data_IF_622433806173
#
_entry.id   IF_622433806173
#
_cell.length_a   1.000
_cell.length_b   1.000
_cell.length_c   1.000
_cell.angle_alpha   90.00
_cell.angle_beta   90.00
_cell.angle_gamma   90.00
#
_symmetry.space_group_name_H-M   'P 1'
#
loop_
_entity.id
_entity.type
_entity.pdbx_description
1 polymer ?
#
# COMPACT_ATOMS: atom_id res chain seq x y z
N UNK A 1 -26.51 -17.36 -68.59
CA UNK A 1 -25.43 -17.45 -68.39
C UNK A 1 -24.74 -16.35 -68.18
N UNK A 2 -24.11 -15.60 -67.05
CA UNK A 2 -24.29 -13.93 -66.81
C UNK A 2 -22.72 -13.81 -66.59
N UNK A 3 -22.17 -13.22 -67.51
CA UNK A 3 -20.94 -13.01 -67.17
C UNK A 3 -20.28 -12.41 -66.07
N UNK A 4 -19.91 -12.52 -64.64
CA UNK A 4 -19.09 -12.64 -63.71
C UNK A 4 -17.75 -11.77 -63.95
N UNK A 5 -18.01 -10.21 -64.06
CA UNK A 5 -16.54 -9.72 -64.57
C UNK A 5 -15.62 -9.73 -63.28
N UNK A 6 -14.27 -9.20 -64.68
CA UNK A 6 -13.11 -9.19 -63.40
C UNK A 6 -13.15 -7.75 -62.11
N UNK A 7 -14.14 -7.33 -62.04
CA UNK A 7 -14.57 -6.08 -61.05
C UNK A 7 -14.82 -6.64 -59.92
N UNK A 8 -16.01 -7.56 -59.70
CA UNK A 8 -16.46 -8.68 -58.57
C UNK A 8 -15.38 -9.53 -57.89
N UNK A 9 -14.08 -10.03 -58.78
CA UNK A 9 -13.62 -10.67 -58.20
C UNK A 9 -12.43 -10.01 -57.31
N UNK A 10 -12.29 -8.68 -57.74
CA UNK A 10 -11.15 -7.93 -56.95
C UNK A 10 -12.18 -7.36 -56.00
N UNK A 11 -13.36 -7.22 -55.64
CA UNK A 11 -14.00 -6.75 -54.55
C UNK A 11 -13.75 -7.45 -53.52
N UNK A 12 -14.19 -8.92 -53.89
CA UNK A 12 -13.98 -9.70 -52.89
C UNK A 12 -12.83 -9.91 -52.16
N UNK A 13 -11.68 -9.79 -52.99
CA UNK A 13 -10.55 -10.06 -52.08
C UNK A 13 -9.37 -8.70 -51.00
N UNK A 14 -10.78 -7.65 -51.41
CA UNK A 14 -10.46 -6.57 -50.17
C UNK A 14 -11.15 -6.37 -48.76
N UNK A 15 -11.75 -7.56 -48.63
CA UNK A 15 -12.30 -7.76 -47.69
C UNK A 15 -11.36 -8.89 -46.74
N UNK A 16 -10.05 -8.65 -46.71
CA UNK A 16 -8.93 -9.54 -46.20
C UNK A 16 -9.24 -9.22 -44.61
N UNK A 17 -9.59 -9.39 -43.68
CA UNK A 17 -9.60 -9.59 -42.75
C UNK A 17 -8.31 -8.48 -41.72
N UNK A 18 -8.62 -7.20 -41.66
CA UNK A 18 -7.81 -6.44 -40.28
C UNK A 18 -8.17 -7.47 -39.22
N UNK A 19 -7.19 -7.83 -38.95
CA UNK A 19 -7.24 -8.72 -37.28
C UNK A 19 -7.08 -7.68 -36.78
N UNK A 20 -7.74 -7.40 -35.36
CA UNK A 20 -7.41 -6.27 -34.63
C UNK A 20 -5.96 -6.74 -34.24
N UNK A 21 -4.83 -5.95 -33.78
CA UNK A 21 -3.72 -5.66 -33.34
C UNK A 21 -3.84 -5.79 -32.39
N UNK A 22 -3.94 -6.93 -31.12
CA UNK A 22 -3.70 -6.87 -29.90
C UNK A 22 -3.11 -6.04 -29.56
N UNK A 23 -3.51 -4.93 -28.88
CA UNK A 23 -2.10 -4.08 -27.98
C UNK A 23 -1.50 -4.50 -27.04
N UNK A 24 -0.21 -4.75 -27.01
CA UNK A 24 0.52 -5.45 -26.41
C UNK A 24 0.53 -5.01 -25.40
N UNK A 25 -0.33 -5.63 -23.82
CA UNK A 25 -0.66 -5.14 -22.39
C UNK A 25 0.61 -3.66 -22.15
N UNK A 26 -0.48 -2.99 -21.49
CA UNK A 26 0.34 -1.68 -21.01
C UNK A 26 1.37 -1.64 -20.04
N UNK A 27 2.42 -1.67 -20.08
CA UNK A 27 3.33 -2.09 -19.00
C UNK A 27 3.06 -1.30 -17.72
N UNK A 28 3.07 -1.60 -16.74
CA UNK A 28 2.45 -1.65 -15.43
C UNK A 28 3.75 -1.15 -14.47
N UNK A 29 3.51 -0.18 -14.34
CA UNK A 29 4.58 0.48 -13.29
C UNK A 29 4.23 0.76 -11.78
N UNK A 30 5.49 1.16 -10.92
CA UNK A 30 5.05 1.68 -9.60
C UNK A 30 5.16 2.39 -9.17
N UNK A 31 5.13 3.52 -10.04
CA UNK A 31 4.14 4.96 -10.29
C UNK A 31 2.82 4.88 -10.43
N UNK A 32 2.16 4.04 -10.99
CA UNK A 32 0.87 3.99 -11.56
C UNK A 32 -0.35 4.04 -10.45
N UNK A 33 -0.80 4.74 -10.60
CA UNK A 33 -2.39 5.11 -9.58
C UNK A 33 -3.29 3.63 -9.94
N UNK A 34 -3.64 2.80 -8.56
CA UNK A 34 -4.72 1.97 -8.85
C UNK A 34 -5.22 2.24 -7.39
N UNK A 35 -6.31 1.79 -7.62
CA UNK A 35 -7.91 2.36 -6.43
C UNK A 35 -7.22 0.51 -5.56
N UNK A 36 -7.49 0.66 -3.99
CA UNK A 36 -7.09 0.22 -3.16
C UNK A 36 -8.90 0.05 -2.89
N UNK A 37 -9.23 -1.60 -3.32
CA UNK A 37 -10.88 -2.12 -3.41
C UNK A 37 -11.84 -1.31 -3.83
N UNK A 38 -12.39 -1.76 -2.77
CA UNK A 38 -13.54 -0.88 -3.01
C UNK A 38 -14.06 0.41 -2.04
N UNK A 39 -12.70 1.06 -1.85
CA UNK A 39 -12.29 2.25 -0.87
C UNK A 39 -12.56 3.50 -2.21
N UNK A 40 -12.55 2.92 -3.08
CA UNK A 40 -12.54 4.70 -3.65
C UNK A 40 -10.99 5.26 -3.51
N UNK A 41 -10.45 5.06 -2.96
CA UNK A 41 -8.97 5.95 -2.64
C UNK A 41 -8.48 5.09 -3.92
N UNK A 42 -7.93 6.46 -4.29
CA UNK A 42 -6.62 5.83 -5.49
C UNK A 42 -4.94 6.37 -4.88
N UNK A 43 -4.42 5.08 -4.96
CA UNK A 43 -2.95 5.61 -4.39
C UNK A 43 -1.74 4.97 -5.59
N UNK A 44 -0.27 5.57 -5.34
CA UNK A 44 0.76 4.76 -6.44
C UNK A 44 0.96 3.37 -5.90
N UNK A 45 1.00 2.57 -6.78
CA UNK A 45 1.29 0.99 -6.32
C UNK A 45 2.57 0.88 -5.31
N UNK A 46 3.60 1.67 -5.57
CA UNK A 46 4.83 2.18 -4.67
C UNK A 46 4.77 3.20 -3.44
N UNK A 47 4.54 3.31 -2.33
CA UNK A 47 4.09 3.53 -1.59
C UNK A 47 5.68 4.43 -0.44
N UNK A 48 5.91 5.25 -0.25
CA UNK A 48 7.31 5.75 0.93
C UNK A 48 6.78 5.57 2.02
N UNK A 49 7.31 4.85 2.97
CA UNK A 49 6.91 4.64 4.04
C UNK A 49 7.85 4.86 4.99
N UNK A 50 7.42 5.99 6.16
CA UNK A 50 8.41 5.88 7.23
C UNK A 50 8.58 4.68 8.88
N UNK A 51 7.87 3.55 8.43
CA UNK A 51 8.23 2.74 9.31
C UNK A 51 9.39 2.30 9.94
N UNK A 52 10.62 2.07 9.36
CA UNK A 52 11.58 1.67 9.47
C UNK A 52 11.93 1.94 10.99
N UNK A 53 12.39 0.25 11.66
CA UNK A 53 12.40 0.79 13.14
C UNK A 53 11.34 2.45 14.22
N UNK A 54 10.79 2.11 13.68
CA UNK A 54 9.86 2.98 13.91
C UNK A 54 10.07 4.39 13.84
N UNK A 55 10.50 4.46 12.66
CA UNK A 55 10.89 5.79 11.98
C UNK A 55 12.27 6.13 12.22
N UNK A 56 13.41 5.84 13.14
CA UNK A 56 14.42 6.12 13.51
C UNK A 56 15.35 6.02 12.35
N UNK A 57 15.12 5.34 11.81
CA UNK A 57 16.14 5.19 9.71
C UNK A 57 15.98 6.56 9.46
N UNK A 58 14.95 7.20 9.67
CA UNK A 58 15.02 8.16 8.68
C UNK A 58 15.12 9.64 9.47
N UNK A 59 14.69 9.10 10.49
CA UNK A 59 14.73 10.39 11.80
C UNK A 59 16.49 10.89 11.81
N UNK A 60 17.45 9.83 11.24
CA UNK A 60 18.80 10.41 11.70
C UNK A 60 19.53 10.61 10.21
N UNK A 61 18.71 10.97 9.78
CA UNK A 61 18.79 12.36 8.27
C UNK A 61 18.96 13.19 8.65
N UNK A 62 18.09 14.02 9.27
CA UNK A 62 17.75 15.15 9.98
C UNK A 62 16.42 15.10 9.08
N UNK A 63 16.27 16.67 9.60
CA UNK A 63 14.80 17.21 8.30
C UNK A 63 15.43 17.76 7.21
N UNK A 64 16.49 17.81 6.64
CA UNK A 64 17.37 18.26 5.68
C UNK A 64 17.50 17.12 5.14
N UNK A 65 17.77 16.07 5.69
CA UNK A 65 18.11 14.53 4.80
C UNK A 65 16.56 14.22 4.69
N UNK A 66 15.95 13.96 5.44
CA UNK A 66 14.90 13.57 4.84
C UNK A 66 14.05 14.45 4.32
N UNK A 67 13.74 16.25 4.15
CA UNK A 67 13.19 16.45 2.95
C UNK A 67 13.73 16.14 1.45
N UNK A 68 14.97 16.09 1.25
CA UNK A 68 15.97 15.59 0.00
C UNK A 68 15.34 14.21 -0.55
N UNK A 69 14.93 13.27 0.82
CA UNK A 69 14.48 11.76 0.41
C UNK A 69 13.65 12.09 0.10
N UNK A 70 11.98 12.68 0.26
CA UNK A 70 10.66 12.19 0.31
C UNK A 70 10.65 13.36 -1.14
N UNK A 71 11.48 14.33 -1.47
CA UNK A 71 11.23 15.12 -2.74
C UNK A 71 11.46 14.45 -3.67
N UNK A 72 12.70 13.74 -3.47
CA UNK A 72 13.16 12.50 -4.56
C UNK A 72 11.93 11.51 -5.14
N UNK A 73 11.65 11.03 -3.66
CA UNK A 73 10.51 10.27 -3.70
C UNK A 73 9.10 10.80 -4.88
N UNK A 74 8.72 11.89 -4.38
CA UNK A 74 8.04 12.79 -4.90
C UNK A 74 7.89 12.92 -7.04
N UNK A 75 9.40 13.41 -6.79
CA UNK A 75 10.20 14.25 -8.26
C UNK A 75 9.98 12.78 -9.16
N UNK A 76 10.21 11.16 -8.20
CA UNK A 76 9.89 10.28 -9.31
C UNK A 76 8.58 9.57 -9.11
N UNK A 77 7.58 10.13 -8.95
CA UNK A 77 6.05 9.59 -9.44
C UNK A 77 5.71 9.08 -7.66
N UNK A 78 6.19 8.67 -6.89
CA UNK A 78 5.64 7.80 -5.74
C UNK A 78 4.80 9.07 -5.19
N UNK A 79 3.69 9.27 -4.55
CA UNK A 79 2.59 9.77 -4.53
C UNK A 79 1.41 9.33 -3.32
N UNK A 80 2.05 8.41 -2.85
CA UNK A 80 1.79 7.80 -1.72
C UNK A 80 2.74 7.80 0.05
N UNK A 81 2.46 8.37 0.88
CA UNK A 81 3.04 8.30 2.09
C UNK A 81 2.33 8.07 3.01
N UNK A 82 3.08 7.21 3.62
CA UNK A 82 3.10 6.59 5.02
C UNK A 82 3.90 6.64 6.19
N UNK A 83 3.05 6.90 7.30
CA UNK A 83 3.28 7.22 8.87
C UNK A 83 2.29 6.69 9.30
N UNK A 84 2.27 6.84 11.04
CA UNK A 84 2.01 6.64 11.81
C UNK A 84 1.68 7.59 13.65
N UNK A 85 1.20 7.24 14.08
CA UNK A 85 1.27 7.98 15.53
C UNK A 85 2.62 7.36 16.20
N UNK A 86 2.79 6.31 16.23
CA UNK A 86 3.93 5.29 16.83
C UNK A 86 5.15 5.57 16.09
N UNK A 87 5.54 6.82 15.08
CA UNK A 87 6.60 6.74 14.60
C UNK A 87 7.02 8.02 14.87
N UNK A 88 7.64 8.21 15.87
CA UNK A 88 7.81 9.61 16.56
C UNK A 88 8.08 10.98 16.04
N UNK A 89 7.31 11.89 15.59
CA UNK A 89 8.11 13.26 15.13
C UNK A 89 8.02 13.00 13.52
N UNK A 90 7.65 11.64 13.13
CA UNK A 90 7.52 11.30 11.56
C UNK A 90 6.86 11.88 10.80
N UNK A 91 5.19 12.25 11.43
CA UNK A 91 4.37 13.04 10.63
C UNK A 91 4.31 14.49 10.59
N UNK A 92 5.13 14.96 11.82
CA UNK A 92 5.56 16.67 11.16
C UNK A 92 6.57 16.59 10.38
N UNK A 93 7.97 15.59 10.52
CA UNK A 93 8.70 15.67 9.40
C UNK A 93 8.33 15.35 7.98
N UNK A 94 7.20 14.75 7.73
CA UNK A 94 6.84 14.63 6.45
C UNK A 94 5.90 16.03 6.05
N UNK A 95 4.77 16.50 6.90
CA UNK A 95 4.26 17.65 6.68
C UNK A 95 5.27 18.69 6.48
N UNK A 96 5.95 19.10 6.71
CA UNK A 96 7.46 20.04 6.49
C UNK A 96 7.84 19.49 5.01
N UNK A 97 8.35 18.10 4.81
CA UNK A 97 8.96 17.50 3.91
C UNK A 97 7.62 17.79 2.02
N UNK A 98 6.92 17.53 2.46
CA UNK A 98 5.74 17.43 1.77
C UNK A 98 5.07 19.73 1.93
N UNK A 99 5.63 20.47 2.46
CA UNK A 99 5.05 21.63 2.37
C UNK A 99 5.27 22.35 0.58
N UNK A 100 4.34 22.66 0.50
CA UNK A 100 4.35 23.31 -0.91
C UNK A 100 3.66 22.77 -2.25
N UNK A 101 3.48 21.51 -1.72
CA UNK A 101 3.02 20.49 -3.10
C UNK A 101 1.64 20.68 -2.98
N UNK A 102 0.95 20.43 -4.22
CA UNK A 102 -0.62 20.66 -4.16
C UNK A 102 -0.97 19.19 -3.60
N UNK A 103 -2.02 19.46 -2.81
CA UNK A 103 -2.40 18.25 -1.63
C UNK A 103 -3.05 16.96 -1.96
N UNK A 104 -4.00 17.51 -3.26
CA UNK A 104 -4.54 16.74 -4.89
C UNK A 104 -3.77 15.63 -4.95
N UNK A 105 -2.20 16.08 -4.98
CA UNK A 105 -1.37 15.52 -6.26
C UNK A 105 -0.70 14.53 -5.39
N UNK A 106 -0.99 14.06 -3.67
CA UNK A 106 -0.40 12.74 -2.81
C UNK A 106 -1.59 12.56 -2.54
N UNK A 107 -1.04 11.20 -1.35
CA UNK A 107 -2.16 10.38 -0.66
C UNK A 107 -0.91 9.96 0.66
N UNK A 108 -1.78 10.42 1.92
CA UNK A 108 -1.66 10.47 2.90
C UNK A 108 -1.80 9.46 3.78
N UNK A 109 -1.38 8.18 4.27
CA UNK A 109 -1.41 7.26 5.04
C UNK A 109 -1.34 7.71 6.74
N UNK A 110 -2.18 7.46 7.53
CA UNK A 110 -1.40 6.89 9.34
C UNK A 110 -2.46 6.34 9.93
N UNK A 111 -1.77 6.01 10.88
CA UNK A 111 -2.06 4.60 11.66
C UNK A 111 -2.85 4.95 13.35
N UNK A 112 -3.54 4.70 13.91
CA UNK A 112 -4.10 5.24 15.23
C UNK A 112 -3.73 4.03 15.88
N UNK A 113 -2.98 3.85 17.47
CA UNK A 113 -2.44 3.08 18.05
C UNK A 113 -3.34 2.27 18.69
N UNK A 114 -3.18 0.86 18.77
CA UNK A 114 -3.61 -0.08 19.61
C UNK A 114 -3.05 -0.61 20.29
N UNK A 115 -3.38 -1.06 21.72
CA UNK A 115 -5.04 -0.50 22.25
C UNK A 115 -5.06 0.68 22.09
N UNK A 116 -6.28 1.82 21.77
CA UNK A 116 -6.42 3.01 21.39
C UNK A 116 -6.24 3.94 23.05
N UNK A 117 -6.10 5.43 22.63
CA UNK A 117 -5.85 6.11 24.00
C UNK A 117 -6.66 7.56 23.70
N UNK A 118 -7.24 7.60 24.21
CA UNK A 118 -7.77 8.95 24.07
C UNK A 118 -8.85 8.88 23.26
N UNK A 119 -9.94 10.20 23.10
CA UNK A 119 -11.03 10.45 22.43
C UNK A 119 -10.44 10.10 20.88
N UNK A 120 -11.43 9.79 20.09
CA UNK A 120 -11.12 9.30 18.68
C UNK A 120 -10.96 10.62 17.71
N UNK A 121 -12.02 11.45 18.24
CA UNK A 121 -12.01 12.88 17.36
C UNK A 121 -11.22 13.61 17.18
N UNK A 122 -10.89 13.79 18.98
CA UNK A 122 -9.68 14.95 19.45
C UNK A 122 -8.47 14.31 18.64
N UNK A 123 -8.27 13.14 18.67
CA UNK A 123 -6.75 12.08 18.42
C UNK A 123 -6.73 12.17 16.77
N UNK A 124 -7.66 12.29 16.18
CA UNK A 124 -7.94 12.44 14.41
C UNK A 124 -7.24 13.90 14.28
N UNK A 125 -7.97 14.72 14.87
CA UNK A 125 -7.55 15.95 14.38
C UNK A 125 -6.10 16.63 14.84
N UNK A 126 -5.67 16.05 16.31
CA UNK A 126 -4.24 15.92 16.30
C UNK A 126 -3.59 15.54 15.40
N UNK A 127 -4.15 14.27 14.29
CA UNK A 127 -3.03 13.53 13.16
C UNK A 127 -3.26 14.50 12.10
N UNK A 128 -4.77 15.33 11.61
CA UNK A 128 -4.40 16.28 10.39
C UNK A 128 -3.40 17.83 10.88
N UNK A 129 -3.52 18.08 12.17
CA UNK A 129 -2.69 19.17 12.46
C UNK A 129 -1.19 18.88 12.55
N UNK A 130 -0.93 17.80 12.47
CA UNK A 130 0.67 16.98 12.39
C UNK A 130 1.15 16.60 11.45
N UNK A 131 0.18 16.26 10.61
CA UNK A 131 0.10 16.43 9.16
C UNK A 131 0.44 17.18 7.90
N UNK A 132 -0.14 18.31 8.84
CA UNK A 132 -0.64 19.75 8.01
C UNK A 132 -1.64 19.60 6.89
N UNK A 133 -2.18 19.04 7.25
CA UNK A 133 -3.57 18.70 6.36
C UNK A 133 -5.46 18.80 6.67
N UNK A 134 -5.86 19.32 5.96
CA UNK A 134 -7.69 19.23 6.41
C UNK A 134 -7.99 17.85 6.07
N UNK A 135 -7.48 16.61 5.44
CA UNK A 135 -8.00 15.69 5.47
C UNK A 135 -6.92 14.48 5.48
N UNK A 136 -7.13 13.74 5.94
CA UNK A 136 -6.13 11.85 5.64
C UNK A 136 -6.74 11.15 5.09
N UNK A 137 -5.84 10.57 3.51
CA UNK A 137 -6.70 9.81 3.12
C UNK A 137 -7.07 8.47 2.86
N UNK A 138 -6.03 7.76 4.27
CA UNK A 138 -5.79 6.75 4.80
C UNK A 138 -5.79 6.72 5.98
N UNK A 139 -6.11 6.04 7.10
CA UNK A 139 -6.31 6.35 8.67
C UNK A 139 -6.40 4.15 8.66
N UNK A 140 -5.51 3.87 9.41
CA UNK A 140 -5.05 2.20 10.05
C UNK A 140 -5.67 2.20 11.51
N UNK A 141 -6.09 1.27 11.95
CA UNK A 141 -5.77 0.25 13.31
C UNK A 141 -4.70 0.33 13.08
N UNK A 142 -3.58 0.51 14.17
CA UNK A 142 -1.95 0.21 14.16
C UNK A 142 -2.22 -1.12 14.81
N UNK A 143 -1.11 -2.12 14.44
CA UNK A 143 -0.64 -3.01 14.82
C UNK A 143 -1.74 -4.30 15.95
N UNK A 144 -2.76 -4.53 14.79
CA UNK A 144 -4.08 -5.48 15.12
C UNK A 144 -3.46 -6.89 15.76
N UNK A 145 -4.00 -7.73 16.72
CA UNK A 145 -2.61 -8.67 17.03
C UNK A 145 -4.39 -9.84 17.75
N UNK A 146 -4.67 -8.79 18.51
CA UNK A 146 -5.49 -10.26 18.96
C UNK A 146 -6.81 -10.44 17.97
N UNK A 147 -7.64 -11.60 18.03
CA UNK A 147 -8.83 -11.61 17.43
C UNK A 147 -10.40 -10.75 17.87
N UNK A 148 -10.09 -10.32 19.10
CA UNK A 148 -11.14 -9.83 19.61
C UNK A 148 -11.04 -8.41 19.45
N UNK A 149 -9.78 -7.76 18.19
CA UNK A 149 -9.98 -6.08 18.04
C UNK A 149 -11.03 -5.80 17.70
N UNK A 150 -11.84 -6.26 17.02
CA UNK A 150 -13.39 -5.59 16.44
C UNK A 150 -14.24 -5.41 17.59
N UNK A 151 -14.45 -6.10 18.34
CA UNK A 151 -14.82 -5.82 20.01
C UNK A 151 -14.34 -4.97 20.77
N UNK A 152 -12.81 -5.30 20.97
CA UNK A 152 -12.29 -4.16 22.55
C UNK A 152 -11.85 -2.78 21.18
N UNK A 153 -12.15 -2.63 20.13
CA UNK A 153 -11.69 -1.35 19.74
C UNK A 153 -13.01 -0.68 18.81
N UNK A 154 -14.09 -1.29 19.40
CA UNK A 154 -15.43 -0.71 18.95
C UNK A 154 -15.99 0.98 19.03
N UNK A 155 -15.23 1.40 19.94
CA UNK A 155 -15.07 2.87 20.26
C UNK A 155 -14.18 3.80 18.95
N UNK A 156 -13.22 3.46 18.36
CA UNK A 156 -12.81 3.90 18.14
C UNK A 156 -12.91 3.73 16.68
N UNK A 157 -13.33 2.62 16.53
CA UNK A 157 -13.92 2.32 15.12
C UNK A 157 -14.83 3.04 14.96
N UNK A 158 -15.79 3.35 15.53
CA UNK A 158 -17.10 4.21 15.51
C UNK A 158 -16.34 5.72 15.61
N UNK A 159 -15.94 6.14 16.37
CA UNK A 159 -14.78 7.76 16.22
C UNK A 159 -14.43 7.59 14.67
N UNK A 160 -13.90 6.58 13.73
CA UNK A 160 -13.40 6.64 12.70
C UNK A 160 -14.25 6.44 11.14
N UNK A 161 -15.43 5.81 11.58
CA UNK A 161 -16.67 5.94 10.73
C UNK A 161 -17.07 7.23 11.08
N UNK A 162 -17.12 8.33 11.81
CA UNK A 162 -17.60 9.62 12.25
C UNK A 162 -16.76 10.42 11.67
N UNK A 163 -15.47 10.29 11.71
CA UNK A 163 -14.08 10.80 10.89
C UNK A 163 -14.29 10.59 9.12
N UNK A 164 -14.91 9.49 8.80
CA UNK A 164 -15.04 9.35 7.50
C UNK A 164 -16.11 9.56 6.87
N UNK A 165 -17.64 10.05 7.80
CA UNK A 165 -18.72 10.74 7.19
C UNK A 165 -18.73 12.63 7.21
N UNK A 166 -17.37 12.92 8.04
CA UNK A 166 -17.33 14.28 7.96
C UNK A 166 -15.94 14.42 7.28
N UNK A 167 -15.46 13.75 6.77
CA UNK A 167 -14.35 14.20 5.37
C UNK A 167 -12.87 14.18 5.73
N UNK A 168 -12.89 14.31 7.49
CA UNK A 168 -11.10 14.14 8.22
C UNK A 168 -10.62 13.14 7.48
N UNK A 169 -11.19 11.55 7.53
CA UNK A 169 -10.75 10.93 6.74
C UNK A 169 -11.52 10.57 5.51
N UNK A 170 -10.80 10.03 4.67
CA UNK A 170 -11.31 9.21 3.13
C UNK A 170 -11.83 8.05 3.24
N UNK A 171 -10.75 7.23 4.11
CA UNK A 171 -11.01 5.11 4.25
C UNK A 171 -10.62 5.32 5.52
N UNK A 172 -10.91 4.00 5.63
CA UNK A 172 -10.20 3.56 7.07
C UNK A 172 -9.79 2.22 6.97
N UNK A 173 -9.39 1.47 7.52
CA UNK A 173 -8.92 0.05 7.65
C UNK A 173 -7.95 -0.51 8.82
N UNK A 174 -7.36 -1.18 8.44
CA UNK A 174 -6.38 -2.34 10.14
C UNK A 174 -4.86 -2.52 9.30
N UNK A 175 -4.17 -2.55 10.15
CA UNK A 175 -2.36 -3.08 10.26
C UNK A 175 -2.51 -4.17 10.89
N UNK A 176 -2.15 -5.23 9.55
CA UNK A 176 -2.15 -6.27 10.71
C UNK A 176 -1.09 -7.02 11.66
N UNK A 177 -0.73 -7.27 12.32
CA UNK A 177 0.52 -7.75 12.67
C UNK A 177 0.24 -8.86 13.98
N UNK A 178 -0.89 -9.74 13.52
CA UNK A 178 -0.93 -11.40 14.45
C UNK A 178 -1.44 -11.66 13.38
N UNK A 179 -1.68 -13.35 13.10
CA UNK A 179 -2.70 -14.34 12.42
C UNK A 179 -3.98 -14.45 12.71
N UNK A 180 -3.74 -14.82 14.53
CA UNK A 180 -5.09 -14.57 15.16
C UNK A 180 -5.83 -13.21 14.05
N UNK A 181 -5.49 -12.07 14.36
CA UNK A 181 -6.35 -10.84 13.81
C UNK A 181 -6.47 -11.13 12.53
N UNK A 182 -5.37 -11.42 11.56
CA UNK A 182 -5.73 -11.48 10.03
C UNK A 182 -6.53 -12.41 10.11
N UNK A 183 -6.99 -13.64 10.37
CA UNK A 183 -7.63 -14.97 10.08
C UNK A 183 -9.28 -14.26 10.18
N UNK A 184 -9.64 -12.96 11.17
CA UNK A 184 -10.73 -12.82 11.31
C UNK A 184 -11.16 -11.09 10.54
N UNK A 185 -9.98 -10.66 9.71
CA UNK A 185 -10.19 -9.52 8.54
C UNK A 185 -11.77 -10.18 7.84
N UNK A 186 -11.97 -11.09 6.80
CA UNK A 186 -12.02 -11.61 5.71
C UNK A 186 -13.85 -11.66 6.77
N UNK A 187 -14.30 -10.79 5.68
CA UNK A 187 -16.13 -11.04 5.90
C UNK A 187 -16.05 -9.45 7.35
N UNK A 188 -15.06 -8.83 7.36
CA UNK A 188 -15.41 -7.34 8.15
C UNK A 188 -15.81 -6.62 7.38
N UNK A 189 -17.06 -6.06 7.64
CA UNK A 189 -17.70 -5.24 7.13
C UNK A 189 -17.12 -3.55 7.11
N UNK A 190 -16.24 -3.03 8.20
CA UNK A 190 -15.46 -1.92 8.59
C UNK A 190 -14.34 -1.77 7.78
N UNK A 191 -13.75 -2.32 7.43
CA UNK A 191 -12.35 -2.48 6.75
C UNK A 191 -12.71 -2.26 5.54
N UNK A 192 -11.99 -0.85 5.08
CA UNK A 192 -11.93 -0.15 3.57
C UNK A 192 -10.50 -1.15 3.23
N UNK A 193 -9.78 -1.15 4.08
CA UNK A 193 -8.35 -1.23 3.40
C UNK A 193 -7.75 -2.81 4.20
N UNK A 194 -6.98 -3.35 4.41
CA UNK A 194 -6.01 -3.97 4.95
C UNK A 194 -4.69 -4.27 4.46
N UNK A 195 -3.65 -3.76 5.61
CA UNK A 195 -2.04 -3.63 5.50
C UNK A 195 -1.59 -4.67 5.91
N UNK A 196 -0.92 -5.61 5.26
CA UNK A 196 -0.74 -7.03 5.88
C UNK A 196 0.84 -7.12 5.78
N UNK A 197 1.43 -8.15 6.71
CA UNK A 197 3.36 -8.06 6.39
C UNK A 197 3.25 -9.24 5.31
N UNK A 198 4.09 -9.05 4.57
CA UNK A 198 4.17 -10.39 3.02
C UNK A 198 5.46 -9.85 2.45
N UNK A 199 6.18 -11.29 2.86
CA UNK A 199 7.31 -11.45 1.95
C UNK A 199 7.25 -12.77 1.59
N UNK A 200 8.54 -13.32 0.35
CA UNK A 200 8.46 -14.74 -0.13
C UNK A 200 8.93 -15.97 1.24
N UNK A 201 9.85 -15.12 2.00
CA UNK A 201 10.71 -16.03 3.31
C UNK A 201 9.61 -15.78 4.37
N UNK A 202 8.55 -15.44 4.56
CA UNK A 202 7.84 -14.89 6.04
C UNK A 202 8.98 -14.44 6.79
N UNK A 203 10.11 -13.78 6.67
CA UNK A 203 10.19 -12.68 7.60
C UNK A 203 9.73 -11.44 8.35
N UNK A 204 9.52 -11.16 9.24
CA UNK A 204 8.88 -10.18 9.94
C UNK A 204 7.07 -10.52 9.49
N UNK A 205 7.04 -11.40 9.37
CA UNK A 205 5.19 -11.84 8.91
C UNK A 205 4.40 -12.49 10.35
N UNK A 206 3.56 -12.58 10.12
CA UNK A 206 2.25 -12.83 11.16
C UNK A 206 2.70 -14.30 11.13
N UNK A 207 2.44 -14.32 12.60
CA UNK A 207 2.68 -16.02 13.52
C UNK A 207 1.69 -16.02 14.27
N UNK A 208 1.49 -17.33 14.92
CA UNK A 208 0.61 -17.99 15.54
C UNK A 208 0.82 -16.96 17.19
N UNK A 209 2.08 -17.04 17.16
CA UNK A 209 2.70 -16.27 18.54
C UNK A 209 2.26 -14.79 18.23
N UNK A 210 2.17 -13.99 18.55
CA UNK A 210 1.53 -12.65 18.39
C UNK A 210 2.64 -11.63 18.75
N UNK A 211 3.72 -12.15 18.58
CA UNK A 211 5.10 -11.47 19.40
C UNK A 211 6.60 -12.07 18.75
N UNK A 212 6.46 -13.30 18.36
CA UNK A 212 8.13 -13.20 17.92
C UNK A 212 7.86 -12.65 16.25
N UNK A 213 9.22 -11.99 16.24
CA UNK A 213 9.60 -11.77 14.49
C UNK A 213 10.89 -12.41 14.23
N UNK A 214 10.95 -13.22 15.01
CA UNK A 214 12.48 -14.11 14.59
C UNK A 214 12.34 -15.40 13.74
N UNK A 215 10.75 -15.63 15.04
CA UNK A 215 10.51 -16.88 13.54
C UNK A 215 9.82 -16.24 12.53
N UNK A 216 10.02 -17.19 10.99
CA UNK A 216 9.38 -17.04 10.01
C UNK A 216 7.81 -17.07 9.89
N UNK A 217 6.90 -16.57 9.69
CA UNK A 217 5.42 -16.52 9.23
C UNK A 217 5.30 -17.28 8.33
N UNK A 218 4.03 -18.54 8.53
CA UNK A 218 2.86 -18.79 7.77
C UNK A 218 2.74 -18.16 6.39
N UNK A 219 3.43 -18.23 5.64
CA UNK A 219 3.43 -17.55 4.12
C UNK A 219 2.50 -17.99 3.21
N UNK A 220 1.95 -19.43 3.76
CA UNK A 220 0.56 -19.93 2.49
C UNK A 220 -0.65 -19.34 3.21
N UNK A 221 -0.50 -19.39 4.56
CA UNK A 221 -1.77 -19.08 5.46
C UNK A 221 -1.84 -18.00 5.42
N UNK A 222 -0.83 -17.00 5.36
CA UNK A 222 -1.06 -15.04 5.22
C UNK A 222 -1.36 -15.04 3.98
N UNK A 223 -0.65 -15.65 2.67
CA UNK A 223 -1.23 -15.61 1.43
C UNK A 223 -3.03 -16.24 1.23
N UNK A 224 -3.18 -17.37 1.71
CA UNK A 224 -4.92 -18.00 1.82
C UNK A 224 -5.40 -17.08 2.00
N UNK A 225 -5.51 -16.08 3.59
CA UNK A 225 -6.11 -14.90 3.62
C UNK A 225 -6.14 -13.75 3.02
N UNK A 226 -4.86 -13.08 2.62
CA UNK A 226 -5.03 -12.15 2.20
C UNK A 226 -6.07 -12.33 0.91
N UNK A 227 -5.50 -13.15 0.15
CA UNK A 227 -6.50 -13.37 -1.08
C UNK A 227 -8.38 -13.60 -1.05
N UNK A 228 -8.18 -13.96 0.65
CA UNK A 228 -9.92 -13.99 0.51
C UNK A 228 -10.47 -12.48 0.87
N UNK A 229 -9.34 -11.61 1.73
CA UNK A 229 -9.97 -10.31 2.07
C UNK A 229 -10.06 -9.63 0.87
N UNK A 230 -8.81 -9.78 -0.46
CA UNK A 230 -8.79 -8.83 -1.95
C UNK A 230 -9.70 -9.45 -2.20
N UNK A 231 -10.51 -10.71 -2.67
CA UNK A 231 -11.89 -11.22 -2.78
C UNK A 231 -12.97 -10.65 -2.69
N UNK A 232 -13.10 -10.37 -1.24
CA UNK A 232 -14.50 -9.40 -0.89
C UNK A 232 -14.32 -8.25 -1.48
N UNK A 233 -13.01 -7.85 -1.83
CA UNK A 233 -12.97 -6.09 -2.35
C UNK A 233 -12.66 -5.36 -1.22
N UNK A 234 -11.98 -5.40 -0.42
CA UNK A 234 -10.85 -4.29 0.74
C UNK A 234 -9.96 -4.74 -0.20
N UNK A 235 -9.68 -3.17 -0.31
CA UNK A 235 -7.74 -2.78 -0.64
C UNK A 235 -6.83 -3.53 0.42
N UNK A 236 -5.62 -4.18 -0.46
CA UNK A 236 -4.44 -4.88 0.30
C UNK A 236 -3.00 -4.25 -0.06
N UNK A 237 -2.69 -3.65 1.28
CA UNK A 237 -1.51 -2.84 1.04
C UNK A 237 -0.37 -3.78 1.34
N UNK A 238 0.67 -4.38 0.82
CA UNK A 238 1.87 -5.24 1.19
C UNK A 238 2.76 -4.43 2.30
N UNK A 239 3.46 -4.64 3.33
CA UNK A 239 4.51 -3.97 4.47
C UNK A 239 5.28 -5.25 4.69
N UNK A 240 6.29 -4.97 5.21
CA UNK A 240 7.76 -5.96 5.44
C UNK A 240 8.16 -6.48 4.40
N UNK A 241 7.92 -6.09 2.98
CA UNK A 241 8.65 -6.41 2.05
C UNK A 241 10.02 -6.78 1.91
N UNK A 242 10.79 -6.47 2.18
CA UNK A 242 12.36 -6.07 2.57
C UNK A 242 12.98 -6.77 3.28
N UNK A 243 11.83 -7.66 4.36
CA UNK A 243 12.02 -8.31 5.77
C UNK A 243 12.73 -7.14 7.10
N UNK A 244 11.84 -6.24 7.00
CA UNK A 244 12.80 -4.89 7.76
C UNK A 244 13.77 -4.50 7.63
N UNK A 245 14.82 -4.87 6.28
CA UNK A 245 15.98 -4.67 6.25
C UNK A 245 17.13 -5.93 5.91
N UNK A 246 16.29 -6.88 6.03
CA UNK A 246 17.11 -7.95 6.43
C UNK A 246 17.87 -8.56 5.11
N UNK A 247 16.92 -8.13 3.80
CA UNK A 247 17.17 -8.67 2.45
C UNK A 247 18.08 -7.83 1.97
N UNK A 248 19.43 -8.23 2.20
CA UNK A 248 20.95 -6.95 1.77
C UNK A 248 21.10 -7.30 0.19
N UNK A 249 20.69 -8.56 0.04
CA UNK A 249 20.94 -8.93 -1.30
C UNK A 249 20.22 -8.63 -2.50
N UNK A 250 20.59 -8.49 -3.91
CA UNK A 250 19.77 -7.95 -4.91
C UNK A 250 18.81 -8.97 -5.54
N UNK A 251 18.76 -10.58 -4.90
CA UNK A 251 17.83 -11.93 -5.15
C UNK A 251 16.68 -11.23 -4.39
N UNK A 252 17.08 -11.40 -2.79
CA UNK A 252 16.17 -11.63 -2.13
C UNK A 252 15.31 -10.83 -2.55
N UNK A 253 15.69 -9.07 -2.52
CA UNK A 253 14.85 -7.88 -3.12
C UNK A 253 13.87 -7.83 -4.44
N UNK A 254 14.60 -9.04 -5.11
CA UNK A 254 13.96 -9.10 -6.24
C UNK A 254 13.05 -10.27 -6.07
N UNK A 255 13.11 -11.15 -5.36
CA UNK A 255 12.07 -12.25 -5.01
C UNK A 255 10.55 -11.69 -4.41
N UNK A 256 11.58 -10.89 -3.34
CA UNK A 256 10.45 -10.47 -2.34
C UNK A 256 9.49 -9.45 -3.41
N UNK A 257 9.59 -8.48 -4.31
CA UNK A 257 9.08 -7.93 -5.15
C UNK A 257 8.19 -8.75 -5.98
N UNK A 258 8.78 -9.42 -6.77
CA UNK A 258 8.09 -10.69 -7.47
C UNK A 258 7.40 -11.62 -6.92
N UNK A 259 7.49 -11.75 -5.70
CA UNK A 259 6.18 -12.66 -5.00
C UNK A 259 5.17 -11.62 -4.69
N UNK A 260 5.25 -10.31 -4.13
CA UNK A 260 3.79 -9.68 -3.68
C UNK A 260 3.01 -9.36 -5.44
N UNK A 261 4.35 -8.57 -6.11
CA UNK A 261 3.27 -8.26 -7.16
C UNK A 261 2.79 -9.29 -8.51
N UNK A 262 2.48 -10.44 -7.92
CA UNK A 262 2.54 -11.67 -8.63
C UNK A 262 1.31 -12.30 -8.21
N UNK A 263 0.96 -12.08 -6.96
CA UNK A 263 -0.37 -12.82 -6.34
C UNK A 263 -1.55 -12.22 -6.61
N UNK A 264 -1.60 -11.75 -7.62
CA UNK A 264 -2.86 -10.78 -7.68
C UNK A 264 -3.92 -10.61 -6.87
N UNK A 265 -3.38 -10.25 -5.60
CA UNK A 265 -4.57 -9.65 -4.29
C UNK A 265 -3.90 -8.89 -3.96
N UNK A 266 -2.54 -8.19 -4.08
CA UNK A 266 -2.08 -6.90 -3.32
C UNK A 266 -2.03 -5.62 -4.47
N UNK A 267 -2.51 -4.61 -3.97
CA UNK A 267 -2.90 -3.32 -4.63
C UNK A 267 -1.55 -2.58 -4.55
N UNK A 268 -0.99 -2.53 -3.62
CA UNK A 268 0.23 -1.88 -3.31
C UNK A 268 1.10 -2.06 -2.11
N UNK A 269 1.90 -1.45 -2.34
CA UNK A 269 3.28 -1.90 -1.36
C UNK A 269 3.52 -0.47 -0.54
N UNK A 270 4.08 -0.75 0.46
CA UNK A 270 5.42 0.29 1.56
C UNK A 270 6.79 0.02 1.64
N UNK A 271 7.24 0.68 1.15
CA UNK A 271 8.71 0.24 1.18
C UNK A 271 9.59 1.65 2.12
N UNK A 272 10.07 1.58 3.34
CA UNK A 272 10.77 2.52 3.94
C UNK A 272 11.96 3.06 3.05
N UNK A 273 12.89 3.97 2.84
CA UNK A 273 14.33 3.93 2.51
C UNK A 273 15.12 4.78 3.36
N UNK A 274 16.09 4.99 3.19
CA UNK A 274 17.81 5.41 3.75
C UNK A 274 18.05 6.54 2.74
N UNK A 275 18.15 6.49 1.40
CA UNK A 275 18.54 7.30 0.82
C UNK A 275 17.90 7.48 -0.80
N UNK A 276 18.45 8.36 -1.61
CA UNK A 276 17.67 8.32 -2.83
C UNK A 276 18.28 7.25 -3.63
N UNK A 277 19.13 6.07 -3.68
CA UNK A 277 19.84 5.03 -4.41
C UNK A 277 18.41 4.25 -4.56
N UNK A 278 18.24 3.63 -2.55
CA UNK A 278 16.62 3.15 -2.64
C UNK A 278 15.82 2.94 -3.44
N UNK A 279 15.32 3.95 -3.37
CA UNK A 279 14.04 4.22 -4.35
C UNK A 279 13.79 4.24 -5.57
N UNK A 280 15.24 5.09 -6.18
CA UNK A 280 15.53 4.34 -7.71
C UNK A 280 15.47 2.80 -7.62
N UNK A 281 16.00 2.10 -7.28
CA UNK A 281 16.30 0.78 -7.56
C UNK A 281 15.00 0.31 -7.05
N UNK A 282 14.01 0.48 -6.08
CA UNK A 282 12.75 0.06 -5.55
C UNK A 282 11.77 0.07 -7.12
N UNK A 283 12.03 1.35 -7.57
CA UNK A 283 10.95 1.67 -9.10
C UNK A 283 11.41 1.16 -10.14
N UNK A 284 12.54 0.36 -10.07
CA UNK A 284 13.23 0.05 -11.31
C UNK A 284 13.07 -1.81 -11.15
N UNK A 285 13.08 -1.87 -10.25
CA UNK A 285 13.01 -3.53 -9.64
C UNK A 285 11.61 -4.02 -10.17
N UNK A 286 10.73 -2.99 -9.16
CA UNK A 286 9.08 -3.33 -9.29
C UNK A 286 8.47 -3.17 -10.66
N UNK A 287 9.07 -1.97 -11.55
CA UNK A 287 8.74 -2.10 -13.02
C UNK A 287 9.65 -3.76 -13.80
N UNK A 288 10.31 -4.07 -13.31
CA UNK A 288 10.91 -5.07 -14.12
C UNK A 288 10.20 -6.14 -14.32
N UNK A 289 9.96 -6.77 -12.68
CA UNK A 289 9.25 -7.56 -12.18
C UNK A 289 7.71 -7.92 -12.69
N UNK A 290 7.16 -6.87 -12.77
CA UNK A 290 6.02 -6.65 -13.07
C UNK A 290 5.61 -7.13 -14.62
N UNK A 291 6.69 -6.91 -15.50
CA UNK A 291 6.38 -7.21 -17.06
C UNK A 291 7.72 -7.75 -17.46
N UNK A 292 7.84 -8.81 -16.10
CA UNK A 292 8.87 -10.08 -17.05
C UNK A 292 8.04 -10.73 -17.13
#
# INVERSE_FOLDING_TARGET
MSDSTRRDFIRAAAAAAALPAFAAPAKRLATDWVTLGKSNVKVTRLAFGTGTSSGRVQRELGQDGFNRLVRHAYDHGIRFFETSETYHGMAEMLAIALKGLPRDSYRLMTKYGTPPTGDPATKIDLFRQQLGTEYIDILLLHCLRPPTWATDYKGLQDGMAEAKNKKAILCHGASIHGLPALRTIPGNEFLDIAMIRMNHKGSHMDTPEMRDVNVPGDVDEVVAHTKKVHAQGMGVISMKLCGEGSFTNAEDRDAAMKFAMNLGCVDAVTIGFKNTAEIDEAIERMNRVMNA
#
